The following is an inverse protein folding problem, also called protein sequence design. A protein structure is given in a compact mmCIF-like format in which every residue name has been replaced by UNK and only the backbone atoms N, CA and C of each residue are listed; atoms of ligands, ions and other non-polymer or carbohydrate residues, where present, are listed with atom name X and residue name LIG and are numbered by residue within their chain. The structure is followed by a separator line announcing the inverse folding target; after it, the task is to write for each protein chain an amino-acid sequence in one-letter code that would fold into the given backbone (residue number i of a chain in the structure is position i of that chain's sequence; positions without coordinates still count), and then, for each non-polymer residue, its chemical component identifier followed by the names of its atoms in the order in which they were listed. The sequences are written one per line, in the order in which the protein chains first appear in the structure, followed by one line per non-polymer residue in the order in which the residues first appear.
data_IF_429660397023
#
_entry.id   IF_429660397023
#
_cell.length_a   1.000
_cell.length_b   1.000
_cell.length_c   1.000
_cell.angle_alpha   90.00
_cell.angle_beta   90.00
_cell.angle_gamma   90.00
#
_symmetry.space_group_name_H-M   'P 1'
#
loop_
_entity.id
_entity.type
_entity.pdbx_description
1 polymer ?
#
# COMPACT_ATOMS: atom_id res chain seq x y z
N UNK A 1 -5.59 16.29 6.05
CA UNK A 1 -5.45 14.55 5.83
C UNK A 1 -6.23 13.93 6.91
N UNK A 2 -7.33 12.62 6.28
CA UNK A 2 -8.38 12.06 6.84
C UNK A 2 -7.84 10.70 7.32
N UNK A 3 -7.05 10.70 8.05
CA UNK A 3 -6.10 9.69 8.53
C UNK A 3 -6.85 8.24 8.98
N UNK A 4 -7.96 8.45 9.10
CA UNK A 4 -8.97 7.10 8.50
C UNK A 4 -8.83 6.44 6.86
N UNK A 5 -9.51 7.50 6.10
CA UNK A 5 -9.43 7.45 4.72
C UNK A 5 -7.63 6.64 4.12
N UNK A 6 -6.41 7.26 4.75
CA UNK A 6 -5.47 6.21 4.45
C UNK A 6 -4.92 5.45 5.10
N UNK A 7 -5.67 5.04 6.29
CA UNK A 7 -5.67 4.01 6.74
C UNK A 7 -6.18 2.43 6.06
N UNK A 8 -7.88 2.85 6.06
CA UNK A 8 -8.09 2.16 4.71
C UNK A 8 -7.90 2.19 3.26
N UNK A 9 -7.61 3.33 2.90
CA UNK A 9 -6.43 2.67 1.18
C UNK A 9 -5.39 1.93 1.39
N UNK A 10 -4.45 2.09 2.79
CA UNK A 10 -3.55 1.47 3.10
C UNK A 10 -3.98 -0.07 3.11
N UNK A 11 -4.64 -0.50 3.93
CA UNK A 11 -5.33 -1.77 4.42
C UNK A 11 -6.03 -2.39 2.43
N UNK A 12 -6.81 -1.65 1.96
CA UNK A 12 -6.67 -2.12 0.28
C UNK A 12 -5.60 -2.71 -0.04
N UNK A 13 -4.74 -1.68 -0.11
CA UNK A 13 -3.85 -1.90 -1.21
C UNK A 13 -2.45 -3.17 -0.62
N UNK A 14 -2.79 -3.61 0.48
CA UNK A 14 -1.72 -4.49 1.69
C UNK A 14 -2.71 -5.77 0.73
N UNK A 15 -4.53 -5.71 0.90
CA UNK A 15 -5.25 -7.36 0.66
C UNK A 15 -5.08 -7.29 -0.94
N UNK A 16 -4.60 -6.45 -1.74
CA UNK A 16 -4.32 -6.13 -3.31
C UNK A 16 -2.83 -7.43 -3.37
N UNK A 17 -1.90 -6.98 -2.52
CA UNK A 17 -0.66 -7.00 -3.30
C UNK A 17 -0.86 -8.55 -1.60
N UNK A 18 -1.65 -8.91 -1.15
CA UNK A 18 -1.71 -10.20 -0.40
C UNK A 18 -2.50 -11.38 -1.51
N UNK A 19 -2.99 -10.70 -2.14
CA UNK A 19 -3.89 -11.76 -3.23
C UNK A 19 -3.40 -12.22 -3.94
N UNK A 20 -2.05 -10.91 -4.91
CA UNK A 20 -1.27 -11.42 -5.79
C UNK A 20 0.02 -12.13 -5.42
N UNK A 21 0.15 -12.41 -4.20
CA UNK A 21 1.17 -13.26 -3.68
C UNK A 21 2.65 -12.45 -3.40
N UNK A 22 2.33 -10.73 -3.25
CA UNK A 22 3.63 -10.29 -3.10
C UNK A 22 3.95 -10.29 -1.91
N UNK A 23 3.10 -10.51 -0.66
CA UNK A 23 3.51 -10.38 0.68
C UNK A 23 1.99 -11.32 1.49
N UNK A 24 2.09 -12.06 2.44
CA UNK A 24 1.92 -12.46 3.18
C UNK A 24 0.88 -11.81 4.58
N UNK A 25 -0.68 -11.67 4.80
CA UNK A 25 -0.54 -11.03 5.74
C UNK A 25 -0.48 -11.72 7.51
N UNK A 26 -0.59 -11.21 8.10
CA UNK A 26 -0.32 -10.17 9.16
C UNK A 26 1.25 -9.50 8.22
N UNK A 27 1.51 -8.36 7.62
CA UNK A 27 2.25 -7.87 7.06
C UNK A 27 2.73 -6.33 7.99
N UNK A 28 3.81 -6.39 8.21
CA UNK A 28 4.52 -5.25 9.13
C UNK A 28 4.88 -4.21 8.12
N UNK A 29 4.72 -3.10 7.98
CA UNK A 29 5.55 -1.98 6.78
C UNK A 29 6.92 -1.92 7.16
N UNK A 30 7.93 -1.37 6.84
CA UNK A 30 9.08 -0.59 6.95
C UNK A 30 8.37 1.04 6.37
N UNK A 31 9.40 1.67 7.27
CA UNK A 31 9.36 3.17 7.20
C UNK A 31 9.39 3.66 6.26
N UNK A 32 9.98 3.03 5.25
CA UNK A 32 9.93 3.74 3.84
C UNK A 32 9.21 2.94 3.02
N UNK A 33 8.30 2.20 3.35
CA UNK A 33 7.20 1.68 2.18
C UNK A 33 6.09 2.89 2.87
N UNK A 34 5.85 3.28 4.21
CA UNK A 34 4.64 4.15 4.82
C UNK A 34 5.03 5.41 3.94
N UNK A 35 6.08 5.89 4.07
CA UNK A 35 6.73 6.99 3.39
C UNK A 35 5.79 7.76 1.70
N UNK A 36 6.72 6.37 0.92
CA UNK A 36 6.10 5.69 -0.33
C UNK A 36 4.66 5.76 -0.56
N UNK A 37 3.78 4.87 0.37
CA UNK A 37 2.34 4.80 0.59
C UNK A 37 1.81 6.22 0.77
N UNK A 38 2.29 6.67 1.35
CA UNK A 38 1.92 8.30 1.61
C UNK A 38 1.77 9.35 0.73
N UNK A 39 2.85 9.31 -0.05
CA UNK A 39 2.85 10.07 -1.51
C UNK A 39 2.19 9.12 -2.69
N UNK A 40 1.89 8.24 -3.01
CA UNK A 40 1.26 7.65 -3.84
C UNK A 40 -0.13 8.03 -3.42
N UNK A 41 -0.66 7.56 -1.94
CA UNK A 41 -1.81 8.41 -1.64
C UNK A 41 -2.24 9.95 -1.96
N UNK A 42 -1.39 11.09 -1.67
CA UNK A 42 -1.40 11.91 -2.33
C UNK A 42 -1.62 12.71 -3.23
N UNK A 43 -0.88 11.30 -4.18
CA UNK A 43 -0.78 11.56 -5.82
C UNK A 43 -1.80 10.83 -6.43
N UNK A 44 -3.21 10.63 -5.83
CA UNK A 44 -4.40 9.87 -5.93
C UNK A 44 -4.22 8.77 -6.49
N UNK A 45 -2.92 7.88 -6.45
CA UNK A 45 -2.87 6.80 -7.16
C UNK A 45 -3.84 5.42 -6.67
N UNK A 46 -4.59 4.69 -7.54
CA UNK A 46 -5.40 3.84 -6.86
C UNK A 46 -4.73 2.63 -5.97
N UNK A 47 -5.23 2.53 -5.36
CA UNK A 47 -4.46 1.16 -4.34
C UNK A 47 -3.99 -0.26 -4.79
N UNK A 48 -4.55 -0.95 -5.91
CA UNK A 48 -4.48 -1.60 -6.33
C UNK A 48 -2.70 -1.46 -7.56
N UNK A 49 -2.88 -0.41 -7.69
CA UNK A 49 -1.43 0.15 -8.74
C UNK A 49 -0.63 0.30 -7.70
N UNK A 50 -0.55 1.58 -6.86
CA UNK A 50 0.09 1.50 -5.59
C UNK A 50 0.43 0.37 -4.80
N UNK A 51 -0.26 -0.83 -4.38
CA UNK A 51 0.33 -2.51 -4.09
C UNK A 51 1.10 -2.51 -4.86
N UNK A 52 1.15 -3.11 -6.12
CA UNK A 52 1.69 -3.46 -7.76
C UNK A 52 3.39 -2.49 -7.58
N UNK A 53 3.02 -1.76 -6.97
CA UNK A 53 4.54 -0.14 -7.47
C UNK A 53 5.23 -0.25 -6.23
N UNK A 54 4.80 -0.52 -4.94
CA UNK A 54 5.22 -1.06 -4.11
C UNK A 54 5.91 -2.35 -3.55
N UNK A 55 5.36 -3.30 -3.92
CA UNK A 55 5.68 -4.87 -3.60
C UNK A 55 6.25 -5.53 -4.64
N UNK A 56 5.76 -4.89 -6.31
CA UNK A 56 6.68 -5.99 -7.59
C UNK A 56 8.42 -6.04 -7.57
N UNK A 57 9.15 -7.03 -6.90
CA UNK A 57 10.08 -6.83 -6.83
C UNK A 57 10.61 -6.47 -8.33
N UNK A 58 11.70 -5.79 -8.60
CA UNK A 58 12.58 -5.51 -9.72
C UNK A 58 13.34 -7.48 -9.60
#
# INVERSE_FOLDING_TARGET
MNTEAVSNWALECAIYANASGMIELPYRWADTEVDRLLTLYASGIPPEIAARTLFTKH
#
